data_IF_245190125316
#
_entry.id   IF_245190125316
#
_cell.length_a   1.000
_cell.length_b   1.000
_cell.length_c   1.000
_cell.angle_alpha   90.00
_cell.angle_beta   90.00
_cell.angle_gamma   90.00
#
_symmetry.space_group_name_H-M   'P 1'
#
loop_
_entity.id
_entity.type
_entity.pdbx_description
1 polymer ?
#
# COMPACT_ATOMS: atom_id res chain seq x y z
N UNK A 1 -0.32 10.15 -13.82
CA UNK A 1 0.43 9.16 -14.28
C UNK A 1 0.16 7.65 -14.19
N UNK A 2 0.39 7.09 -14.97
CA UNK A 2 -0.02 5.19 -15.14
C UNK A 2 0.60 4.76 -13.55
N UNK A 3 -0.36 4.10 -12.84
CA UNK A 3 -0.21 3.18 -11.82
C UNK A 3 1.51 2.75 -12.51
N UNK A 4 2.54 3.20 -11.79
CA UNK A 4 3.81 2.34 -11.54
C UNK A 4 3.87 0.68 -10.71
N UNK A 5 3.86 -0.08 -12.46
CA UNK A 5 4.11 -1.11 -12.29
C UNK A 5 4.63 -1.89 -10.50
N UNK A 6 5.45 -1.44 -10.24
CA UNK A 6 6.23 -1.76 -9.34
C UNK A 6 5.19 -1.41 -7.98
N UNK A 7 4.87 -0.46 -7.87
CA UNK A 7 3.19 -0.25 -6.89
C UNK A 7 2.41 -1.23 -6.61
N UNK A 8 1.91 -2.04 -7.90
CA UNK A 8 0.77 -2.85 -7.99
C UNK A 8 1.44 -4.10 -7.49
N UNK A 9 2.90 -4.73 -8.23
CA UNK A 9 3.62 -5.60 -7.11
C UNK A 9 4.08 -5.93 -6.40
N UNK A 10 4.21 -4.57 -5.49
CA UNK A 10 4.35 -4.81 -4.15
C UNK A 10 3.28 -5.04 -2.98
N UNK A 11 2.14 -4.22 -3.48
CA UNK A 11 0.77 -4.58 -2.86
C UNK A 11 0.17 -5.45 -3.26
N UNK A 12 0.55 -6.14 -4.23
CA UNK A 12 0.12 -7.90 -4.50
C UNK A 12 0.94 -8.66 -3.49
N UNK A 13 2.22 -8.19 -3.39
CA UNK A 13 3.27 -9.35 -2.59
C UNK A 13 2.62 -9.57 -1.21
N UNK A 14 1.92 -8.20 -0.78
CA UNK A 14 1.84 -8.22 1.02
C UNK A 14 1.06 -9.05 1.19
N UNK A 15 0.54 -9.74 2.60
CA UNK A 15 -0.21 -10.47 2.72
C UNK A 15 -0.36 -10.36 4.37
N UNK A 16 -1.74 -9.41 4.41
CA UNK A 16 -2.04 -8.52 5.03
C UNK A 16 -2.83 -10.13 5.99
N UNK A 17 -3.07 -10.07 7.44
CA UNK A 17 -3.87 -11.04 8.57
C UNK A 17 -4.67 -10.42 8.67
N UNK A 18 -4.87 -9.59 9.02
CA UNK A 18 -6.59 -8.86 9.14
C UNK A 18 -7.33 -8.27 8.16
N UNK A 19 -8.64 -9.37 7.74
CA UNK A 19 -9.62 -9.25 7.31
C UNK A 19 -9.77 -7.71 6.28
N UNK A 20 -10.11 -6.90 7.68
CA UNK A 20 -10.33 -5.30 7.01
C UNK A 20 -9.23 -4.77 6.46
N UNK A 21 -7.68 -4.68 6.90
CA UNK A 21 -7.18 -4.48 6.09
C UNK A 21 -6.80 -5.16 4.73
N UNK A 22 -6.95 -6.48 4.23
CA UNK A 22 -6.82 -7.00 3.00
C UNK A 22 -8.38 -6.08 2.40
N UNK A 23 -9.59 -5.95 2.75
CA UNK A 23 -10.42 -5.16 2.15
C UNK A 23 -10.01 -4.25 1.51
N UNK A 24 -9.17 -2.99 2.08
CA UNK A 24 -8.51 -1.82 1.89
C UNK A 24 -7.60 -2.35 0.84
N UNK A 25 -6.27 -3.58 0.74
CA UNK A 25 -5.67 -3.25 -0.53
C UNK A 25 -6.53 -4.11 -1.26
N UNK A 26 -7.62 -4.99 -1.23
CA UNK A 26 -7.80 -5.66 -2.77
C UNK A 26 -8.82 -4.55 -3.44
N UNK A 27 -9.33 -3.66 -2.49
CA UNK A 27 -9.98 -2.24 -2.76
C UNK A 27 -9.03 -0.87 -3.68
N UNK A 28 -8.17 -0.83 -3.13
CA UNK A 28 -6.67 -0.22 -3.68
C UNK A 28 -6.42 -0.74 -5.22
N UNK A 29 -5.73 -2.40 -4.93
CA UNK A 29 -5.43 -3.01 -6.20
C UNK A 29 -6.42 -2.61 -7.28
N UNK A 30 -8.23 -2.91 -6.77
CA UNK A 30 -9.09 -2.95 -7.94
C UNK A 30 -8.85 -0.80 -8.18
N UNK A 31 -9.06 -0.34 -7.81
CA UNK A 31 -8.61 1.71 -8.09
C UNK A 31 -7.94 1.38 -9.15
N UNK A 32 -6.24 0.95 -8.70
CA UNK A 32 -5.51 1.19 -9.33
C UNK A 32 -5.46 0.41 -11.36
N UNK A 33 -5.96 -1.00 -10.88
CA UNK A 33 -6.01 -1.67 -12.26
C UNK A 33 -7.34 -0.37 -13.14
N UNK A 34 -8.30 -0.06 -12.42
CA UNK A 34 -9.14 0.75 -12.63
C UNK A 34 -8.41 2.20 -13.84
N UNK A 35 -7.24 2.18 -13.49
CA UNK A 35 -6.68 3.27 -13.78
C UNK A 35 -6.96 4.65 -12.92
N UNK A 36 -7.40 4.38 -11.69
CA UNK A 36 -7.39 5.71 -11.35
C UNK A 36 -6.64 6.16 -10.65
N UNK A 37 -6.46 7.62 -10.28
CA UNK A 37 -5.09 8.21 -9.99
C UNK A 37 -4.97 7.83 -8.84
N UNK A 38 -3.39 7.16 -8.77
CA UNK A 38 -2.42 6.63 -8.01
C UNK A 38 -1.97 7.02 -6.64
N UNK A 39 -1.76 8.49 -6.86
CA UNK A 39 -1.79 8.92 -5.77
C UNK A 39 -2.94 9.79 -4.80
N UNK A 40 -3.87 9.58 -5.46
CA UNK A 40 -4.98 9.84 -4.55
C UNK A 40 -5.51 8.59 -3.88
N UNK A 41 -5.43 7.59 -4.82
CA UNK A 41 -5.94 6.01 -3.99
C UNK A 41 -4.61 5.61 -3.24
N UNK A 42 -3.74 5.99 -3.37
CA UNK A 42 -2.22 5.41 -2.15
C UNK A 42 -2.88 6.45 -1.10
N UNK A 43 -2.85 7.65 -1.22
CA UNK A 43 -3.57 8.37 -0.48
C UNK A 43 -5.03 7.95 1.01
N UNK A 44 -5.81 7.26 0.11
CA UNK A 44 -7.26 6.93 0.47
C UNK A 44 -6.73 5.39 1.44
N UNK A 45 -5.63 4.50 1.06
CA UNK A 45 -5.40 3.41 1.53
C UNK A 45 -4.59 3.69 2.86
N UNK A 46 -3.53 4.71 2.65
CA UNK A 46 -2.91 5.49 3.97
C UNK A 46 -4.10 6.25 4.95
N UNK A 47 -4.94 6.84 4.88
CA UNK A 47 -5.72 7.24 5.73
C UNK A 47 -6.46 6.51 6.26
N UNK A 48 -6.93 5.21 5.32
CA UNK A 48 -7.70 4.12 6.22
C UNK A 48 -6.93 3.12 7.28
N UNK A 49 -5.71 2.96 6.70
CA UNK A 49 -4.52 2.31 7.47
C UNK A 49 -4.45 3.50 8.90
N UNK A 50 -4.24 4.49 8.86
CA UNK A 50 -4.06 5.30 9.95
C UNK A 50 -5.37 5.56 10.75
N UNK A 51 -6.16 5.12 10.19
CA UNK A 51 -7.60 5.00 11.02
C UNK A 51 -7.68 3.96 12.13
N UNK A 52 -7.31 2.63 11.00
CA UNK A 52 -7.16 1.61 11.82
C UNK A 52 -5.62 1.71 12.82
N UNK A 53 -4.76 2.57 12.48
CA UNK A 53 -4.07 2.30 13.20
C UNK A 53 -4.06 3.56 14.73
N UNK A 54 -4.86 3.94 14.50
CA UNK A 54 -5.94 4.99 15.46
C UNK A 54 -6.83 4.47 16.54
N UNK A 55 -7.08 2.97 15.89
CA UNK A 55 -8.02 2.99 16.67
C UNK A 55 -7.62 0.96 16.95
N UNK A 56 -6.07 0.71 17.35
CA UNK A 56 -5.38 -0.30 17.60
C UNK A 56 -5.18 -1.30 17.11
N UNK A 57 -6.51 -1.31 16.06
CA UNK A 57 -6.65 -2.61 15.17
C UNK A 57 -5.88 -2.99 13.88
N UNK A 58 -4.83 -2.12 13.58
CA UNK A 58 -4.36 -2.76 12.63
C UNK A 58 -3.09 -3.25 12.90
N UNK A 59 -2.74 -4.56 12.24
CA UNK A 59 -1.28 -5.69 12.19
C UNK A 59 -0.18 -5.26 12.04
N UNK A 60 0.92 -5.97 12.46
CA UNK A 60 2.14 -5.48 12.02
C UNK A 60 2.29 -5.12 10.93
N UNK A 61 1.63 -6.21 9.53
CA UNK A 61 2.35 -5.94 7.99
C UNK A 61 1.30 -4.67 7.61
N UNK A 62 0.57 -4.00 8.33
CA UNK A 62 -0.23 -3.30 7.91
C UNK A 62 -0.02 -1.67 8.33
N UNK A 63 1.04 -2.04 9.26
CA UNK A 63 1.79 -0.77 10.03
C UNK A 63 3.03 -0.58 9.30
N UNK A 64 3.81 -1.65 9.28
CA UNK A 64 4.53 -1.95 8.04
C UNK A 64 4.84 -1.16 6.49
N UNK A 65 3.09 -1.26 6.15
CA UNK A 65 2.43 -0.54 4.87
C UNK A 65 2.51 0.51 4.86
N UNK A 66 1.69 1.15 6.21
CA UNK A 66 1.67 2.25 6.29
C UNK A 66 2.37 3.04 6.33
N UNK A 67 3.73 2.50 7.37
CA UNK A 67 4.77 3.26 7.27
C UNK A 67 5.84 3.31 5.75
N UNK A 68 5.62 2.24 5.26
CA UNK A 68 6.15 2.66 3.71
C UNK A 68 5.41 3.62 2.52
N UNK A 69 3.90 3.64 3.04
CA UNK A 69 3.16 4.92 2.07
C UNK A 69 3.54 6.05 2.83
N UNK A 70 4.14 6.58 3.81
CA UNK A 70 4.08 7.55 4.24
C UNK A 70 5.38 8.03 3.91
N UNK A 71 6.34 7.11 3.15
CA UNK A 71 7.72 7.86 3.02
C UNK A 71 7.67 8.75 1.37
N UNK A 72 8.46 10.28 1.27
CA UNK A 72 8.26 10.73 0.69
C UNK A 72 7.97 10.32 -1.10
N UNK A 73 8.89 9.09 -1.27
CA UNK A 73 9.98 9.17 -2.31
C UNK A 73 9.17 7.11 -2.79
N UNK A 74 8.01 6.48 -1.64
CA UNK A 74 7.50 5.66 -1.80
C UNK A 74 7.61 4.85 -3.36
N UNK A 75 7.65 5.33 -4.67
CA UNK A 75 7.59 5.15 -5.67
C UNK A 75 9.54 4.72 -5.84
N UNK A 76 10.39 5.45 -5.33
CA UNK A 76 11.57 5.32 -5.36
C UNK A 76 12.23 4.25 -4.85
N UNK A 77 11.86 4.28 -3.90
CA UNK A 77 12.10 3.31 -2.56
C UNK A 77 11.39 1.53 -2.67
N UNK A 78 10.80 1.73 -3.40
CA UNK A 78 10.23 0.46 -3.81
C UNK A 78 10.98 -0.20 -4.68
N UNK A 79 11.66 0.75 -5.72
CA UNK A 79 12.48 -0.02 -6.86
C UNK A 79 13.64 0.23 -6.13
N UNK A 80 14.41 0.63 -5.22
CA UNK A 80 15.31 0.37 -4.39
C UNK A 80 15.28 -0.64 -3.69
N UNK A 81 14.34 -0.85 -3.28
CA UNK A 81 13.52 -2.12 -1.83
C UNK A 81 13.60 -4.01 -2.98
N UNK A 82 13.06 -3.59 -4.14
CA UNK A 82 13.04 -5.05 -4.84
C UNK A 82 14.51 -5.12 -5.10
N UNK A 83 15.49 -4.20 -5.68
CA UNK A 83 16.84 -4.78 -6.19
C UNK A 83 17.94 -5.42 -4.72
N UNK A 84 17.30 -5.73 -3.62
CA UNK A 84 17.86 -6.03 -2.55
C UNK A 84 17.58 -7.83 -1.87
N UNK A 85 17.30 -8.25 -3.45
CA UNK A 85 17.21 -9.79 -3.62
C UNK A 85 17.85 -10.16 -4.84
N UNK A 86 19.37 -10.13 -5.20
CA UNK A 86 19.86 -10.73 -6.20
C UNK A 86 20.35 -11.92 -5.24
#
# INVERSE_FOLDING_TARGET
MKPSETTLTYLQSLTLSSSTEKAFLDETLRQLKEKQNETRVLAELRSNLTLLALKQQISKEGLDLLTALQKPNFENDLGRTFNLWI
#
